data_IF_502490882232
#
_entry.id   IF_502490882232
#
_cell.length_a   1.000
_cell.length_b   1.000
_cell.length_c   1.000
_cell.angle_alpha   90.00
_cell.angle_beta   90.00
_cell.angle_gamma   90.00
#
_symmetry.space_group_name_H-M   'P 1'
#
loop_
_entity.id
_entity.type
_entity.pdbx_description
1 polymer ?
#
# COMPACT_ATOMS: atom_id res chain seq x y z
N UNK A 1 4.27 20.64 32.37
CA UNK A 1 4.92 19.21 32.00
C UNK A 1 4.19 17.98 31.38
N UNK A 2 2.66 17.91 31.68
CA UNK A 2 1.87 17.24 30.77
C UNK A 2 1.66 17.12 29.29
N UNK A 3 1.46 18.56 28.94
CA UNK A 3 1.83 19.06 27.73
C UNK A 3 2.66 18.62 26.66
N UNK A 4 4.11 18.50 26.98
CA UNK A 4 4.90 18.37 26.24
C UNK A 4 5.42 16.91 26.27
N UNK A 5 4.60 15.88 26.90
CA UNK A 5 4.99 14.54 27.09
C UNK A 5 3.79 13.93 25.81
N UNK A 6 2.51 14.47 26.17
CA UNK A 6 1.38 14.21 25.17
C UNK A 6 1.97 14.20 23.21
N UNK A 7 2.28 15.76 23.59
CA UNK A 7 2.71 15.72 22.14
C UNK A 7 4.15 15.11 21.46
N UNK A 8 4.93 14.24 22.38
CA UNK A 8 6.17 13.34 22.06
C UNK A 8 5.78 12.22 21.53
N UNK A 9 5.35 11.67 20.11
CA UNK A 9 5.30 10.54 19.56
C UNK A 9 6.59 9.55 19.10
N UNK A 10 6.56 8.48 19.09
CA UNK A 10 7.40 7.46 18.59
C UNK A 10 6.89 6.99 17.82
N UNK A 11 7.75 6.99 16.24
CA UNK A 11 7.19 6.32 14.86
C UNK A 11 8.23 5.11 15.38
N UNK A 12 7.91 3.73 14.83
CA UNK A 12 8.64 2.32 14.93
C UNK A 12 7.91 1.83 13.21
N UNK A 13 9.08 1.74 12.50
CA UNK A 13 8.94 0.68 11.39
C UNK A 13 10.02 -0.40 11.60
N UNK A 14 9.78 -1.38 12.11
CA UNK A 14 11.02 -2.90 12.66
C UNK A 14 10.81 -3.58 11.60
N UNK A 15 10.15 -3.70 10.39
CA UNK A 15 10.46 -4.52 9.30
C UNK A 15 11.33 -4.13 8.19
N UNK A 16 12.23 -4.71 7.92
CA UNK A 16 12.59 -3.76 6.37
C UNK A 16 11.49 -4.50 5.34
N UNK A 17 11.00 -3.42 4.50
CA UNK A 17 10.67 -3.54 3.52
C UNK A 17 10.63 -2.26 2.60
N UNK A 18 11.13 -2.72 1.71
CA UNK A 18 11.62 -1.53 0.45
C UNK A 18 10.07 -0.33 0.24
N UNK A 19 9.27 -1.33 0.33
CA UNK A 19 8.14 -0.29 -0.53
C UNK A 19 7.46 0.29 1.12
N UNK A 20 7.86 0.41 2.27
CA UNK A 20 7.79 0.61 3.20
C UNK A 20 8.17 2.30 2.48
N UNK A 21 8.55 2.71 2.69
CA UNK A 21 9.94 4.06 2.11
C UNK A 21 8.74 5.35 2.26
N UNK A 22 7.84 5.15 0.77
CA UNK A 22 6.89 6.00 0.53
C UNK A 22 5.86 6.22 1.91
N UNK A 23 4.97 4.92 2.27
CA UNK A 23 4.29 4.83 3.21
C UNK A 23 4.70 5.44 4.42
N UNK A 24 5.96 5.48 4.83
CA UNK A 24 6.80 5.53 6.35
C UNK A 24 6.18 7.43 6.21
N UNK A 25 6.88 8.05 4.88
CA UNK A 25 6.75 9.08 5.06
C UNK A 25 5.50 10.10 4.52
N UNK A 26 4.90 9.86 4.13
CA UNK A 26 3.71 9.77 4.03
C UNK A 26 3.14 9.91 5.67
N UNK A 27 2.33 9.03 6.22
CA UNK A 27 2.32 8.92 7.66
C UNK A 27 3.10 10.01 8.98
N UNK A 28 4.53 9.85 8.23
CA UNK A 28 5.23 10.41 9.19
C UNK A 28 4.76 12.32 8.74
N UNK A 29 5.05 12.56 8.11
CA UNK A 29 4.64 13.73 7.45
C UNK A 29 3.42 14.09 8.10
N UNK A 30 2.37 13.44 7.71
CA UNK A 30 0.92 14.14 8.50
C UNK A 30 0.97 13.91 10.18
N UNK A 31 1.72 12.95 10.76
CA UNK A 31 1.81 13.17 12.11
C UNK A 31 2.46 14.58 11.96
N UNK A 32 3.19 14.76 11.51
CA UNK A 32 4.41 16.26 11.69
C UNK A 32 3.52 17.57 11.65
N UNK A 33 2.72 17.11 10.75
CA UNK A 33 1.94 18.65 10.11
C UNK A 33 0.71 18.92 11.52
N UNK A 34 0.21 17.72 12.03
CA UNK A 34 -0.23 17.43 13.03
C UNK A 34 0.16 18.40 14.19
N UNK A 35 1.70 18.77 14.40
CA UNK A 35 2.31 19.01 15.26
C UNK A 35 2.70 18.59 16.24
N UNK A 36 2.81 17.41 15.86
CA UNK A 36 3.56 16.04 16.89
C UNK A 36 5.05 16.28 17.00
N UNK A 37 5.32 16.47 18.18
CA UNK A 37 7.22 15.89 18.11
C UNK A 37 7.31 14.39 17.40
N UNK A 38 7.85 14.18 16.77
CA UNK A 38 7.85 12.89 15.78
C UNK A 38 9.30 12.38 16.44
N UNK A 39 9.46 11.04 16.57
CA UNK A 39 11.22 10.39 16.70
C UNK A 39 10.80 9.21 16.37
N UNK A 40 12.09 8.89 15.34
CA UNK A 40 11.68 7.60 14.55
C UNK A 40 12.63 6.16 14.87
N UNK A 41 12.14 5.19 14.59
CA UNK A 41 12.84 4.17 14.88
C UNK A 41 12.77 3.23 13.58
N UNK A 42 14.02 3.31 12.77
CA UNK A 42 13.62 2.73 11.40
C UNK A 42 14.88 1.77 11.22
N UNK A 43 14.75 1.02 9.78
CA UNK A 43 16.06 -0.04 9.44
C UNK A 43 16.82 1.49 8.55
N UNK A 44 17.96 1.06 9.14
CA UNK A 44 19.27 1.86 8.29
C UNK A 44 18.87 2.02 6.76
N UNK A 45 18.55 1.22 5.91
CA UNK A 45 18.30 1.66 4.56
C UNK A 45 17.38 2.27 4.18
N UNK A 46 15.77 1.75 4.75
CA UNK A 46 14.92 2.74 4.88
C UNK A 46 15.02 4.47 5.26
N UNK A 47 15.72 4.57 6.67
CA UNK A 47 16.12 5.86 7.27
C UNK A 47 17.27 6.83 6.11
N UNK A 48 17.84 6.18 5.14
CA UNK A 48 18.66 6.61 4.31
C UNK A 48 18.41 7.20 3.39
N UNK A 49 16.76 6.48 3.22
CA UNK A 49 16.09 7.15 1.94
C UNK A 49 14.65 8.15 2.00
N UNK A 50 15.34 8.62 3.39
CA UNK A 50 14.00 9.56 4.05
C UNK A 50 14.50 10.84 4.39
N UNK A 51 13.70 12.48 3.97
CA UNK A 51 14.31 13.50 4.43
C UNK A 51 14.67 14.09 5.72
N UNK A 52 14.33 13.51 6.34
CA UNK A 52 14.21 13.14 8.11
C UNK A 52 15.80 13.91 8.49
N UNK A 53 16.52 14.07 9.36
CA UNK A 53 17.28 14.31 10.07
C UNK A 53 17.58 13.60 10.94
N UNK A 54 19.11 13.60 11.27
CA UNK A 54 19.39 12.38 12.19
C UNK A 54 18.65 12.57 13.56
N UNK A 55 18.67 13.79 14.14
CA UNK A 55 18.24 14.40 15.52
C UNK A 55 16.64 13.68 15.28
N UNK A 56 15.84 13.46 14.58
CA UNK A 56 14.62 12.70 14.42
C UNK A 56 14.72 11.68 14.47
N UNK A 57 15.51 10.88 14.85
CA UNK A 57 15.83 9.28 15.43
C UNK A 57 15.97 9.10 16.84
N UNK A 58 15.08 8.34 17.22
CA UNK A 58 15.79 7.85 18.53
C UNK A 58 16.57 6.85 18.54
N UNK A 59 16.25 5.95 17.08
CA UNK A 59 17.54 4.82 16.96
C UNK A 59 17.31 4.32 15.70
N UNK A 60 18.30 3.98 15.18
CA UNK A 60 18.20 3.44 13.51
C UNK A 60 18.67 2.21 13.78
N UNK A 61 17.85 1.23 13.25
CA UNK A 61 18.13 -0.12 13.14
C UNK A 61 19.20 -0.62 12.73
N UNK A 62 19.86 -1.06 12.84
CA UNK A 62 21.66 -1.25 12.56
C UNK A 62 21.11 -2.65 10.92
N UNK A 63 21.84 -2.66 9.90
CA UNK A 63 21.29 -3.46 8.52
C UNK A 63 21.64 -4.87 9.13
N UNK A 64 22.30 -5.63 10.18
CA UNK A 64 22.10 -6.87 10.53
C UNK A 64 21.20 -7.51 11.26
N UNK A 65 19.82 -6.45 11.53
CA UNK A 65 18.58 -6.80 12.47
C UNK A 65 17.32 -6.17 10.99
N UNK A 66 17.40 -7.18 10.14
CA UNK A 66 16.11 -6.55 9.31
C UNK A 66 16.50 -7.18 8.08
N UNK A 67 17.37 -7.62 7.82
CA UNK A 67 18.01 -8.86 6.28
C UNK A 67 16.59 -9.63 6.12
N UNK A 68 16.26 -9.16 4.68
CA UNK A 68 15.01 -10.27 4.22
C UNK A 68 15.47 -11.80 3.65
N UNK A 69 15.41 -12.12 4.72
CA UNK A 69 15.88 -13.86 4.78
C UNK A 69 14.31 -14.43 3.91
N UNK A 70 14.90 -15.34 2.50
CA UNK A 70 13.44 -16.38 2.06
C UNK A 70 13.36 -17.95 3.49
N UNK A 71 14.05 -17.83 4.36
CA UNK A 71 13.29 -18.55 5.18
C UNK A 71 12.32 -17.84 7.04
N UNK A 72 10.74 -18.51 6.64
CA UNK A 72 10.17 -17.34 7.09
C UNK A 72 10.23 -17.93 8.75
N UNK A 73 10.90 -18.85 9.10
CA UNK A 73 10.87 -19.22 10.21
C UNK A 73 12.45 -17.91 10.95
N UNK A 74 13.24 -18.05 10.38
CA UNK A 74 14.69 -17.36 10.42
C UNK A 74 13.99 -15.91 10.20
N UNK A 75 13.01 -15.58 9.36
CA UNK A 75 12.37 -14.01 9.63
C UNK A 75 11.77 -13.47 10.38
N UNK A 76 11.01 -14.91 11.20
CA UNK A 76 10.51 -14.36 12.88
C UNK A 76 11.45 -14.32 14.12
N UNK A 77 12.68 -15.21 13.73
CA UNK A 77 13.70 -14.56 15.01
C UNK A 77 14.11 -13.81 14.37
N UNK A 78 14.85 -13.28 13.24
CA UNK A 78 15.22 -12.21 13.11
C UNK A 78 14.60 -10.62 13.80
N UNK A 79 13.02 -10.83 13.33
CA UNK A 79 12.33 -9.89 13.34
C UNK A 79 12.22 -9.69 15.14
N UNK A 80 12.43 -10.87 15.94
CA UNK A 80 11.65 -10.73 17.54
C UNK A 80 13.41 -10.54 18.19
N UNK A 81 14.46 -10.60 17.29
CA UNK A 81 15.75 -10.04 17.97
C UNK A 81 16.08 -8.39 17.60
N UNK A 82 14.94 -8.10 16.55
CA UNK A 82 15.21 -6.62 16.40
C UNK A 82 14.28 -6.15 17.26
N UNK A 83 13.22 -6.32 17.58
CA UNK A 83 12.11 -6.21 18.36
C UNK A 83 12.66 -5.96 20.02
N UNK A 84 14.10 -7.30 20.35
CA UNK A 84 14.41 -6.92 21.84
C UNK A 84 15.55 -5.69 21.66
N UNK A 85 15.99 -5.83 20.49
CA UNK A 85 17.23 -4.87 20.39
C UNK A 85 16.57 -3.14 20.80
N UNK A 86 15.71 -3.09 19.98
CA UNK A 86 14.45 -1.62 20.21
C UNK A 86 14.06 -1.43 21.55
N UNK A 87 14.21 -2.68 22.20
CA UNK A 87 13.18 -2.66 23.36
C UNK A 87 14.68 -1.86 24.27
N UNK A 88 15.67 -2.53 24.57
CA UNK A 88 16.71 -2.59 25.15
C UNK A 88 17.38 -1.19 24.62
N UNK A 89 17.12 -0.35 24.33
CA UNK A 89 17.72 1.13 23.36
C UNK A 89 16.41 1.78 23.64
N UNK A 90 15.43 1.69 23.53
CA UNK A 90 14.46 3.25 23.57
C UNK A 90 13.39 3.05 24.17
N UNK A 91 13.54 4.20 25.18
CA UNK A 91 12.88 4.17 26.89
C UNK A 91 11.33 4.67 26.36
N UNK A 92 10.46 3.70 25.94
CA UNK A 92 9.40 3.91 26.03
C UNK A 92 8.56 5.25 26.62
N UNK A 93 8.95 5.11 27.78
CA UNK A 93 7.96 5.97 28.81
C UNK A 93 8.09 7.43 28.68
N UNK A 94 9.15 7.46 27.78
CA UNK A 94 9.42 9.07 27.56
C UNK A 94 8.15 9.38 26.41
N UNK A 95 7.85 8.93 26.06
CA UNK A 95 6.80 9.06 24.65
C UNK A 95 5.15 9.27 25.23
N UNK A 96 4.24 9.66 24.72
CA UNK A 96 2.93 10.26 24.73
C UNK A 96 1.99 9.12 24.18
N UNK A 97 2.54 8.70 23.33
CA UNK A 97 2.23 7.76 21.95
C UNK A 97 2.77 7.03 21.13
N UNK A 98 2.97 5.85 20.78
CA UNK A 98 3.91 4.89 19.82
C UNK A 98 2.94 4.34 19.07
N UNK A 99 2.77 4.57 17.66
CA UNK A 99 2.71 4.18 16.72
C UNK A 99 3.78 3.11 15.77
N UNK A 100 3.09 2.17 15.58
CA UNK A 100 4.00 1.33 15.31
C UNK A 100 3.47 0.67 13.47
N UNK A 101 4.33 1.16 12.24
CA UNK A 101 3.62 0.90 10.88
C UNK A 101 3.41 0.06 10.50
N UNK A 102 3.65 -1.03 10.96
CA UNK A 102 3.51 -2.24 10.66
C UNK A 102 3.81 -3.71 11.46
N UNK A 103 3.22 -5.05 11.19
CA UNK A 103 3.72 -5.75 12.15
C UNK A 103 2.97 -7.43 11.26
N UNK A 104 4.48 -8.00 12.26
CA UNK A 104 3.70 -9.63 11.86
C UNK A 104 2.94 -10.23 13.26
N UNK A 105 1.81 -10.94 13.22
CA UNK A 105 0.69 -11.07 14.29
C UNK A 105 1.68 -11.74 15.30
N UNK A 106 2.54 -12.95 14.69
CA UNK A 106 3.01 -13.63 16.49
C UNK A 106 4.53 -13.07 16.74
N UNK A 107 5.48 -12.33 15.80
CA UNK A 107 6.56 -11.80 16.49
C UNK A 107 6.11 -10.49 17.54
N UNK A 108 4.86 -9.61 17.28
CA UNK A 108 5.20 -8.64 17.48
C UNK A 108 4.06 -8.57 18.98
N UNK A 109 2.54 -10.49 18.67
CA UNK A 109 2.13 -10.61 20.05
C UNK A 109 2.61 -11.30 21.25
N UNK A 110 3.81 -11.73 20.65
CA UNK A 110 4.51 -12.55 21.66
C UNK A 110 5.36 -11.50 22.60
N UNK A 111 6.06 -10.57 21.91
CA UNK A 111 6.72 -9.80 22.25
C UNK A 111 5.99 -8.31 21.73
N UNK A 112 5.49 -7.85 22.21
CA UNK A 112 4.67 -6.40 22.16
C UNK A 112 6.00 -5.44 22.39
N UNK A 113 6.37 -4.35 21.74
CA UNK A 113 7.08 -2.90 22.66
C UNK A 113 6.83 -2.63 23.72
N UNK A 114 5.01 -2.06 24.04
CA UNK A 114 4.45 -1.18 24.80
C UNK A 114 3.80 -1.99 25.00
N UNK A 115 2.64 -1.18 25.61
CA UNK A 115 1.23 -1.22 25.82
C UNK A 115 0.26 0.06 25.43
N UNK A 116 -0.70 0.23 25.10
CA UNK A 116 -0.92 1.01 24.50
C UNK A 116 -0.28 1.86 22.82
N UNK A 117 0.14 0.66 22.62
CA UNK A 117 0.51 1.51 21.20
C UNK A 117 -0.92 1.47 20.35
N UNK A 118 -0.67 2.14 19.11
CA UNK A 118 -1.38 1.95 17.85
C UNK A 118 -0.70 1.40 16.37
N UNK A 119 -1.41 0.07 16.09
CA UNK A 119 -0.72 -0.48 15.36
C UNK A 119 -1.40 -0.49 13.79
N UNK A 120 -0.38 -0.09 13.08
CA UNK A 120 -0.94 -0.47 11.54
C UNK A 120 -0.94 -1.76 11.05
N UNK A 121 -1.92 -2.01 10.24
CA UNK A 121 -2.87 -3.11 9.21
C UNK A 121 -2.53 -3.05 8.29
N UNK A 122 -1.53 -3.83 7.17
CA UNK A 122 -1.17 -3.91 5.90
C UNK A 122 -2.23 -4.86 5.27
N UNK A 123 -2.55 -5.74 5.70
CA UNK A 123 -3.26 -7.07 5.41
C UNK A 123 -3.86 -7.87 7.03
N UNK A 124 -3.20 -8.05 7.97
CA UNK A 124 -3.01 -8.67 8.84
C UNK A 124 -4.54 -9.19 9.30
N UNK A 125 -5.24 -8.37 8.99
CA UNK A 125 -7.10 -9.22 9.20
C UNK A 125 -7.04 -10.31 8.70
N UNK A 126 -6.77 -10.97 7.87
CA UNK A 126 -6.52 -12.17 6.76
C UNK A 126 -5.94 -12.94 8.33
N UNK A 127 -5.19 -13.35 9.20
CA UNK A 127 -4.58 -13.44 10.30
C UNK A 127 -5.81 -13.77 11.25
N UNK A 128 -6.89 -13.42 11.31
CA UNK A 128 -7.97 -13.88 12.29
C UNK A 128 -8.47 -14.86 11.98
N UNK A 129 -8.21 -15.50 10.23
CA UNK A 129 -8.78 -16.69 9.83
C UNK A 129 -8.01 -17.76 10.90
N UNK A 130 -7.18 -17.64 11.03
CA UNK A 130 -5.65 -18.79 10.99
C UNK A 130 -5.75 -18.58 12.85
N UNK A 131 -6.26 -19.77 13.23
CA UNK A 131 -6.00 -20.23 14.76
C UNK A 131 -4.76 -19.68 15.69
N UNK A 132 -3.57 -19.48 15.33
CA UNK A 132 -2.64 -19.13 15.93
C UNK A 132 -2.38 -17.62 15.82
N UNK A 133 -1.99 -17.32 14.74
CA UNK A 133 -2.30 -15.73 14.42
C UNK A 133 -3.57 -14.84 15.13
N UNK A 134 -4.37 -15.31 14.99
CA UNK A 134 -5.62 -14.77 15.67
C UNK A 134 -5.87 -14.70 17.23
N UNK A 135 -4.76 -16.00 17.87
CA UNK A 135 -3.97 -16.34 19.30
C UNK A 135 -3.29 -14.51 19.57
N UNK A 136 -2.61 -14.75 18.89
CA UNK A 136 -1.18 -13.12 18.81
C UNK A 136 -1.91 -11.61 18.46
N UNK A 137 -3.11 -11.83 17.37
CA UNK A 137 -3.93 -10.80 17.41
C UNK A 137 -4.61 -10.13 18.64
N UNK A 138 -5.67 -11.29 19.14
CA UNK A 138 -6.44 -10.93 20.46
C UNK A 138 -5.47 -10.74 21.56
N UNK A 139 -4.04 -11.27 21.49
CA UNK A 139 -3.55 -10.64 22.80
C UNK A 139 -2.61 -9.14 22.39
N UNK A 140 -2.43 -8.57 21.64
CA UNK A 140 -2.75 -7.37 21.01
C UNK A 140 -3.36 -6.42 21.30
N UNK A 141 -4.86 -7.11 20.96
CA UNK A 141 -5.86 -6.56 21.61
C UNK A 141 -6.09 -5.94 22.39
N UNK A 142 -6.23 -6.80 23.55
CA UNK A 142 -6.48 -6.05 25.19
C UNK A 142 -5.98 -4.81 25.67
N UNK A 143 -4.67 -4.15 24.88
CA UNK A 143 -3.70 -3.22 25.39
C UNK A 143 -3.78 -2.29 24.71
N UNK A 144 -3.98 -2.47 23.17
CA UNK A 144 -3.30 -1.72 21.84
C UNK A 144 -4.72 -1.41 21.18
N UNK A 145 -4.63 -0.74 19.95
CA UNK A 145 -5.27 -0.09 19.52
C UNK A 145 -4.63 -0.47 17.77
N UNK A 146 -5.68 -1.01 16.72
CA UNK A 146 -5.43 -1.07 15.62
C UNK A 146 -5.57 -0.02 15.05
N UNK A 147 -5.18 0.03 13.52
CA UNK A 147 -5.07 1.21 12.22
C UNK A 147 -5.00 0.44 11.13
N UNK A 148 -6.23 0.57 10.29
CA UNK A 148 -6.81 -0.33 9.07
C UNK A 148 -7.00 1.40 7.82
N UNK A 149 -7.28 0.99 6.92
CA UNK A 149 -7.16 1.89 5.68
C UNK A 149 -8.57 1.86 4.91
N UNK A 150 -9.53 0.93 5.51
CA UNK A 150 -10.84 1.09 5.22
C UNK A 150 -11.86 0.23 5.85
N UNK A 151 -13.12 0.19 5.56
CA UNK A 151 -13.90 0.11 6.38
C UNK A 151 -14.02 -2.01 6.67
N UNK A 152 -13.69 -2.06 5.11
CA UNK A 152 -13.72 -3.61 5.13
C UNK A 152 -12.64 -4.22 5.53
N UNK A 153 -11.11 -3.65 5.90
CA UNK A 153 -10.15 -3.95 6.41
C UNK A 153 -10.48 -4.12 8.20
N UNK A 154 -11.37 -3.19 8.52
CA UNK A 154 -11.99 -3.40 9.89
C UNK A 154 -12.84 -4.61 10.12
N UNK A 155 -13.93 -4.61 9.22
CA UNK A 155 -14.75 -5.16 9.55
C UNK A 155 -14.40 -6.57 10.20
N UNK A 156 -13.36 -7.56 9.85
CA UNK A 156 -12.65 -8.49 10.48
C UNK A 156 -12.71 -8.52 11.62
N UNK A 157 -11.87 -7.69 12.13
CA UNK A 157 -11.92 -7.32 13.63
C UNK A 157 -12.83 -7.35 14.13
N UNK A 158 -13.41 -6.52 14.17
CA UNK A 158 -14.80 -6.17 14.42
C UNK A 158 -16.30 -7.50 14.74
N UNK A 159 -15.81 -8.17 13.71
CA UNK A 159 -16.69 -9.36 13.50
C UNK A 159 -15.63 -10.62 14.91
N UNK A 160 -14.74 -9.98 15.22
CA UNK A 160 -13.50 -11.36 16.39
C UNK A 160 -14.00 -10.74 17.64
N UNK A 161 -14.56 -9.21 17.82
CA UNK A 161 -14.81 -8.77 19.13
C UNK A 161 -13.96 -8.02 19.22
N UNK A 162 -12.60 -7.32 18.51
CA UNK A 162 -11.72 -5.99 18.62
C UNK A 162 -12.47 -5.41 18.27
N UNK A 163 -12.48 -4.23 18.81
CA UNK A 163 -13.53 -3.02 18.89
C UNK A 163 -12.31 -1.63 18.86
N UNK A 164 -11.24 -1.67 19.47
CA UNK A 164 -10.18 -0.58 19.36
C UNK A 164 -9.50 -1.11 17.74
N UNK A 165 -10.00 -0.60 16.78
CA UNK A 165 -9.77 -0.84 15.09
C UNK A 165 -10.28 0.79 14.95
N UNK A 166 -9.17 1.52 14.22
CA UNK A 166 -9.66 2.83 13.43
C UNK A 166 -9.38 2.69 11.96
N UNK A 167 -9.88 3.88 11.18
CA UNK A 167 -9.61 4.03 10.10
C UNK A 167 -8.97 4.81 9.71
N UNK A 168 -7.73 5.05 9.20
CA UNK A 168 -7.19 6.35 8.64
C UNK A 168 -6.47 5.96 7.19
N UNK A 169 -6.79 7.06 6.62
CA UNK A 169 -6.47 6.91 5.11
C UNK A 169 -5.15 6.26 5.18
N UNK A 170 -4.66 5.14 3.79
CA UNK A 170 -3.25 5.14 3.52
C UNK A 170 -2.35 6.34 2.90
N UNK A 171 -3.20 7.23 2.42
CA UNK A 171 -2.37 8.76 1.52
C UNK A 171 -2.04 8.41 0.33
N UNK A 172 -1.70 9.11 -0.11
CA UNK A 172 -1.48 9.68 -1.54
C UNK A 172 0.44 9.88 -1.52
N UNK A 173 1.53 9.50 -2.32
CA UNK A 173 2.32 9.45 -2.75
C UNK A 173 2.03 10.62 -2.87
N UNK A 174 3.76 11.99 -3.31
CA UNK A 174 3.90 12.61 -4.02
C UNK A 174 3.70 12.55 -5.22
N UNK A 175 3.14 13.49 -6.54
CA UNK A 175 2.58 13.29 -7.55
C UNK A 175 3.66 12.67 -8.60
N UNK A 176 3.82 12.15 -9.31
CA UNK A 176 5.38 11.04 -10.39
C UNK A 176 5.79 12.64 -11.34
N UNK A 177 7.21 12.46 -11.28
CA UNK A 177 7.67 13.25 -12.07
C UNK A 177 8.10 12.52 -13.71
N UNK A 178 8.10 13.05 -14.40
CA UNK A 178 8.26 12.88 -16.08
C UNK A 178 9.85 12.70 -16.48
N UNK A 179 10.78 12.07 -16.92
CA UNK A 179 11.68 11.58 -16.73
C UNK A 179 12.34 11.63 -18.18
N UNK A 180 12.28 12.59 -18.83
CA UNK A 180 13.16 12.89 -20.09
C UNK A 180 14.32 12.10 -21.01
N UNK A 181 15.09 12.13 -20.27
CA UNK A 181 16.49 11.28 -20.21
C UNK A 181 16.58 9.76 -19.88
N UNK A 182 15.20 9.28 -19.53
CA UNK A 182 14.83 7.44 -19.71
C UNK A 182 14.69 6.92 -20.55
N UNK A 183 15.33 6.38 -21.59
CA UNK A 183 14.89 5.67 -22.72
C UNK A 183 13.61 4.92 -22.39
N UNK A 184 12.77 4.98 -23.66
CA UNK A 184 11.61 4.64 -23.94
C UNK A 184 12.01 2.99 -24.10
N UNK A 185 11.68 2.15 -22.85
CA UNK A 185 12.03 0.86 -22.73
C UNK A 185 10.70 -0.34 -24.08
N UNK A 186 9.41 0.29 -24.51
CA UNK A 186 8.60 -0.16 -25.35
C UNK A 186 8.43 1.05 -26.55
N UNK A 187 8.54 0.39 -27.20
CA UNK A 187 8.05 1.14 -28.96
C UNK A 187 6.70 1.80 -28.26
N UNK A 188 6.22 2.92 -27.57
CA UNK A 188 5.04 3.28 -27.75
C UNK A 188 4.55 3.76 -28.76
N UNK A 189 5.59 4.72 -29.98
CA UNK A 189 5.02 5.37 -30.64
C UNK A 189 4.03 5.25 -31.74
N UNK A 190 4.05 3.68 -31.89
CA UNK A 190 3.14 3.17 -33.01
C UNK A 190 1.44 2.95 -32.26
N UNK A 191 1.53 3.58 -31.05
CA UNK A 191 0.69 3.46 -30.44
C UNK A 191 -0.10 4.58 -30.63
N UNK A 192 -1.72 4.86 -30.04
CA UNK A 192 -2.32 6.41 -30.09
C UNK A 192 -2.64 6.45 -28.29
N UNK A 193 -2.66 4.93 -27.70
CA UNK A 193 -2.97 4.70 -26.44
C UNK A 193 -2.57 3.77 -25.79
N UNK A 194 -2.29 4.25 -24.28
CA UNK A 194 -1.38 3.03 -23.37
C UNK A 194 -2.24 2.68 -22.38
N UNK A 195 -2.86 1.27 -22.10
CA UNK A 195 -3.34 0.62 -20.34
C UNK A 195 -2.34 0.22 -19.92
N UNK A 196 -1.78 0.35 -18.90
CA UNK A 196 -1.27 -0.49 -18.02
C UNK A 196 -1.49 -0.80 -16.26
N UNK A 197 -0.79 -2.32 -16.59
CA UNK A 197 -1.18 -2.39 -15.16
C UNK A 197 -0.04 -2.84 -14.64
N UNK A 198 0.27 -2.02 -13.53
CA UNK A 198 1.30 -1.57 -12.87
C UNK A 198 2.12 -2.77 -11.60
N UNK A 199 1.23 -3.33 -11.05
CA UNK A 199 1.36 -4.72 -9.98
C UNK A 199 1.86 -5.82 -10.59
N UNK A 200 2.82 -6.51 -10.01
CA UNK A 200 3.35 -8.01 -10.19
C UNK A 200 2.64 -8.89 -9.62
N UNK A 201 1.09 -8.54 -8.65
CA UNK A 201 0.27 -9.49 -7.81
C UNK A 201 -0.94 -9.09 -8.75
N UNK A 202 -0.80 -10.02 -10.12
CA UNK A 202 -2.12 -10.00 -10.88
C UNK A 202 -2.75 -11.41 -10.85
N UNK A 203 -4.15 -11.26 -11.05
CA UNK A 203 -5.14 -12.50 -11.03
C UNK A 203 -4.57 -13.11 -12.64
N UNK A 204 -3.91 -14.39 -12.10
CA UNK A 204 -3.44 -15.26 -13.97
C UNK A 204 -4.55 -16.14 -14.19
N UNK A 205 -5.50 -16.37 -13.40
CA UNK A 205 -6.82 -16.96 -13.79
C UNK A 205 -7.37 -15.64 -14.99
N UNK A 206 -7.58 -14.76 -14.81
CA UNK A 206 -8.02 -13.81 -15.28
C UNK A 206 -7.00 -12.77 -16.92
N UNK A 207 -6.11 -13.24 -16.38
CA UNK A 207 -4.81 -12.77 -17.40
C UNK A 207 -5.13 -13.75 -18.54
N UNK A 208 -5.11 -15.37 -18.40
CA UNK A 208 -5.39 -15.72 -19.05
C UNK A 208 -6.95 -15.97 -20.01
N UNK A 209 -7.88 -15.09 -19.29
CA UNK A 209 -8.53 -14.78 -20.55
C UNK A 209 -8.71 -13.81 -21.05
N UNK A 210 -8.09 -12.62 -20.33
CA UNK A 210 -7.76 -11.64 -21.02
C UNK A 210 -6.74 -11.82 -21.92
N UNK A 211 -6.11 -12.50 -22.42
CA UNK A 211 -4.97 -13.03 -23.18
C UNK A 211 -5.50 -13.81 -24.90
N UNK A 212 -7.00 -14.69 -24.86
CA UNK A 212 -7.46 -15.65 -25.52
C UNK A 212 -8.93 -14.39 -26.25
N UNK A 213 -9.33 -13.39 -25.24
CA UNK A 213 -10.48 -12.78 -25.75
C UNK A 213 -9.91 -11.98 -27.08
N UNK A 214 -10.95 -12.27 -28.09
CA UNK A 214 -11.02 -12.06 -29.58
C UNK A 214 -11.31 -10.33 -29.18
N UNK A 215 -12.52 -10.26 -28.88
CA UNK A 215 -12.61 -8.78 -28.49
C UNK A 215 -12.08 -7.77 -27.97
N UNK A 216 -11.00 -8.31 -26.94
CA UNK A 216 -10.56 -7.32 -26.65
C UNK A 216 -9.51 -7.16 -27.54
N UNK A 217 -9.13 -8.33 -28.02
CA UNK A 217 -7.67 -7.73 -28.96
C UNK A 217 -8.05 -7.17 -30.49
N UNK A 218 -9.65 -7.34 -30.88
CA UNK A 218 -10.00 -6.36 -31.81
C UNK A 218 -10.19 -4.72 -31.47
N UNK A 219 -10.53 -4.93 -29.88
CA UNK A 219 -10.99 -3.67 -29.78
C UNK A 219 -9.23 -2.87 -29.26
N UNK A 220 -8.24 -3.63 -28.73
CA UNK A 220 -6.65 -3.01 -28.74
C UNK A 220 -6.12 -2.53 -29.92
N UNK A 221 -6.55 -3.81 -31.13
CA UNK A 221 -6.50 -3.04 -32.77
C UNK A 221 -6.85 -1.64 -33.03
N UNK A 222 -8.40 -1.66 -33.26
CA UNK A 222 -9.36 -0.59 -33.62
C UNK A 222 -8.68 0.30 -32.33
N UNK A 223 -8.48 0.51 -31.71
CA UNK A 223 -8.10 1.81 -30.96
C UNK A 223 -6.50 2.07 -31.01
N UNK A 224 -6.37 1.31 -31.60
CA UNK A 224 -4.83 1.59 -31.48
C UNK A 224 -3.95 1.51 -30.04
N UNK A 225 -4.52 1.26 -29.18
CA UNK A 225 -3.98 0.65 -28.07
C UNK A 225 -3.44 -0.27 -27.35
N UNK A 226 -2.15 -0.24 -26.84
CA UNK A 226 -0.97 -0.90 -25.99
C UNK A 226 -1.58 -1.36 -24.65
N UNK A 227 -1.59 -2.11 -24.98
CA UNK A 227 -1.83 -2.92 -23.01
C UNK A 227 -0.32 -3.36 -22.52
N UNK A 228 0.15 -3.20 -21.12
CA UNK A 228 1.19 -3.70 -20.81
C UNK A 228 1.03 -3.97 -19.27
N UNK A 229 1.26 -5.17 -19.19
CA UNK A 229 1.02 -5.80 -18.34
C UNK A 229 2.47 -6.31 -17.25
N UNK A 230 2.21 -6.46 -16.19
CA UNK A 230 3.44 -6.20 -15.14
C UNK A 230 2.85 -7.54 -14.49
N UNK A 231 3.64 -8.62 -14.93
CA UNK A 231 3.10 -10.42 -13.98
C UNK A 231 4.60 -10.95 -13.94
N UNK A 232 4.36 -11.73 -12.39
CA UNK A 232 6.03 -12.57 -12.61
C UNK A 232 5.95 -13.52 -13.18
N UNK A 233 5.14 -14.13 -13.83
CA UNK A 233 5.07 -15.51 -14.65
C UNK A 233 5.66 -15.67 -16.10
N UNK A 234 6.22 -16.15 -16.51
CA UNK A 234 6.24 -16.24 -18.03
C UNK A 234 5.01 -16.89 -18.94
N UNK A 235 4.84 -15.68 -19.70
CA UNK A 235 3.86 -15.88 -20.36
C UNK A 235 4.19 -15.87 -22.25
N UNK A 236 3.75 -16.62 -22.71
CA UNK A 236 4.29 -16.54 -24.47
C UNK A 236 2.90 -15.61 -25.14
N UNK A 237 3.14 -14.41 -25.10
CA UNK A 237 2.48 -13.49 -26.03
C UNK A 237 2.53 -13.43 -27.58
N UNK A 238 1.43 -13.52 -28.15
CA UNK A 238 1.53 -13.52 -29.82
C UNK A 238 0.73 -12.66 -30.21
N UNK A 239 0.61 -11.70 -29.41
CA UNK A 239 -0.43 -10.54 -29.69
C UNK A 239 0.18 -9.39 -29.54
N UNK A 240 0.55 -8.03 -30.56
CA UNK A 240 1.04 -7.53 -30.96
C UNK A 240 0.57 -5.89 -30.15
N UNK A 241 -0.70 -6.33 -29.50
CA UNK A 241 -0.73 -4.81 -28.23
C UNK A 241 -0.57 -5.09 -27.04
N UNK A 242 -0.40 -6.51 -27.21
CA UNK A 242 -0.51 -6.37 -25.40
C UNK A 242 1.44 -7.07 -24.71
N UNK A 243 2.07 -6.18 -24.18
CA UNK A 243 3.01 -6.73 -23.86
C UNK A 243 3.25 -6.96 -22.41
N UNK A 244 4.18 -7.86 -22.10
CA UNK A 244 4.42 -8.37 -20.98
C UNK A 244 5.43 -7.79 -20.27
N UNK A 245 5.27 -7.48 -18.96
CA UNK A 245 7.16 -7.08 -18.29
C UNK A 245 7.28 -8.17 -16.62
N UNK A 246 7.99 -9.14 -17.10
CA UNK A 246 8.25 -9.77 -15.81
C UNK A 246 9.16 -9.29 -14.89
N UNK A 247 10.34 -8.19 -15.15
CA UNK A 247 11.23 -7.48 -14.34
C UNK A 247 10.62 -6.39 -13.42
N UNK A 248 11.64 -6.16 -12.39
CA UNK A 248 11.61 -5.63 -11.54
C UNK A 248 11.85 -3.29 -12.55
N UNK A 249 10.70 -2.81 -12.28
CA UNK A 249 10.94 -1.66 -13.70
C UNK A 249 11.88 -0.38 -12.70
N UNK A 250 12.95 0.11 -13.10
CA UNK A 250 13.07 1.33 -12.10
C UNK A 250 12.81 2.45 -12.22
N UNK A 251 12.67 3.01 -11.35
CA UNK A 251 11.31 3.73 -10.21
C UNK A 251 10.96 5.15 -11.24
N UNK A 252 11.91 5.62 -12.28
CA UNK A 252 11.77 6.68 -13.13
C UNK A 252 11.16 5.95 -14.57
N UNK A 253 11.33 5.12 -14.50
CA UNK A 253 10.89 4.27 -15.51
C UNK A 253 9.00 3.78 -15.56
N UNK A 254 9.19 3.71 -14.20
CA UNK A 254 8.27 3.41 -13.93
C UNK A 254 6.90 4.40 -14.23
N UNK A 255 7.73 5.72 -13.22
CA UNK A 255 6.87 6.70 -13.44
C UNK A 255 6.73 7.39 -14.71
N UNK A 256 7.14 7.31 -15.23
CA UNK A 256 6.90 7.61 -16.99
C UNK A 256 5.84 6.86 -17.56
N UNK A 257 6.00 5.86 -17.36
CA UNK A 257 4.90 4.72 -17.81
C UNK A 257 3.85 4.72 -17.47
N UNK A 258 3.67 4.96 -15.80
CA UNK A 258 2.69 5.37 -15.36
C UNK A 258 2.02 6.85 -15.88
N UNK A 259 2.61 7.60 -15.73
CA UNK A 259 2.16 9.57 -16.45
C UNK A 259 1.89 9.11 -17.94
N UNK A 260 2.25 8.15 -18.37
CA UNK A 260 1.84 7.93 -19.80
C UNK A 260 0.55 7.15 -20.27
N UNK A 261 0.38 6.32 -19.57
CA UNK A 261 -0.79 5.49 -19.56
C UNK A 261 -2.00 6.40 -19.33
N UNK A 262 -2.55 6.35 -20.49
CA UNK A 262 -4.41 7.24 -20.41
C UNK A 262 -5.18 6.07 -19.19
N UNK A 263 -4.82 4.79 -18.99
CA UNK A 263 -6.03 4.17 -18.34
C UNK A 263 -4.83 2.73 -17.34
N UNK A 264 -5.11 3.33 -15.56
CA UNK A 264 -4.17 1.92 -14.90
C UNK A 264 -5.41 0.88 -14.62
N UNK A 265 -4.28 0.21 -14.98
CA UNK A 265 -5.63 -1.09 -14.81
C UNK A 265 -5.16 -1.99 -13.31
N UNK A 266 -6.11 -2.54 -12.47
CA UNK A 266 -5.46 -3.23 -11.41
C UNK A 266 -6.54 -4.41 -11.26
N UNK A 267 -6.04 -5.46 -11.88
CA UNK A 267 -6.43 -7.15 -11.31
C UNK A 267 -5.94 -8.02 -10.90
N UNK A 268 -6.20 -7.32 -9.18
CA UNK A 268 -5.84 -8.15 -7.94
C UNK A 268 -6.65 -9.66 -7.77
N UNK A 269 -5.96 -10.64 -7.62
CA UNK A 269 -6.31 -12.06 -6.98
C UNK A 269 -7.30 -11.91 -5.89
N UNK A 270 -8.31 -12.88 -5.80
CA UNK A 270 -8.70 -13.12 -4.61
C UNK A 270 -8.36 -13.12 -3.05
N UNK A 271 -7.44 -13.43 -3.13
CA UNK A 271 -6.39 -13.49 -2.25
C UNK A 271 -5.37 -12.03 -1.44
N UNK A 272 -6.08 -11.02 -2.47
CA UNK A 272 -6.02 -9.44 -2.28
C UNK A 272 -6.85 -8.79 -1.27
N UNK A 273 -7.81 -9.82 -0.66
CA UNK A 273 -8.88 -9.52 0.72
C UNK A 273 -8.34 -9.07 1.48
N UNK A 274 -8.99 -7.95 1.85
CA UNK A 274 -8.59 -7.43 3.25
C UNK A 274 -7.46 -6.24 3.11
N UNK A 275 -6.84 -5.74 2.16
CA UNK A 275 -5.59 -4.86 1.53
C UNK A 275 -6.10 -3.27 1.10
N UNK A 276 -5.58 -2.86 1.09
CA UNK A 276 -5.40 -1.26 0.35
C UNK A 276 -4.25 -1.76 -1.12
N UNK A 277 -5.11 -0.79 -2.51
CA UNK A 277 -4.14 -0.77 -3.28
C UNK A 277 -3.17 0.54 -3.46
N UNK A 278 -1.59 0.49 -3.33
CA UNK A 278 -1.05 1.66 -3.13
C UNK A 278 -1.11 2.41 -4.41
N UNK A 279 -1.39 1.29 -5.68
CA UNK A 279 -1.37 1.95 -6.75
C UNK A 279 -2.89 2.95 -7.19
N UNK A 280 -3.55 2.21 -6.42
CA UNK A 280 -5.14 3.49 -6.42
C UNK A 280 -4.31 4.61 -5.80
N UNK A 281 -3.90 4.86 -4.41
CA UNK A 281 -3.40 5.86 -4.40
C UNK A 281 -2.38 7.00 -5.31
N UNK A 282 -2.00 6.01 -6.10
CA UNK A 282 -0.98 6.89 -6.84
C UNK A 282 -1.63 7.11 -7.79
N UNK A 283 -2.83 6.28 -8.54
CA UNK A 283 -3.75 7.08 -9.58
C UNK A 283 -4.05 8.56 -8.95
N UNK A 284 -4.46 8.74 -7.47
CA UNK A 284 -5.04 9.75 -7.17
C UNK A 284 -4.25 11.36 -7.33
N UNK A 285 -3.13 10.62 -6.93
CA UNK A 285 -1.86 11.10 -6.72
C UNK A 285 -1.69 12.02 -7.90
N UNK A 286 -2.20 11.38 -9.53
CA UNK A 286 -1.26 11.68 -10.84
C UNK A 286 -2.33 11.70 -11.15
N UNK A 287 -3.93 12.08 -10.99
CA UNK A 287 -5.00 12.28 -11.50
C UNK A 287 -5.12 11.31 -12.44
N UNK A 288 -4.71 10.12 -12.21
CA UNK A 288 -5.12 8.84 -13.58
C UNK A 288 -6.49 8.36 -13.51
N UNK A 289 -6.87 8.09 -14.58
CA UNK A 289 -8.08 7.10 -14.60
C UNK A 289 -7.83 5.74 -14.55
N UNK A 290 -8.54 4.99 -13.41
CA UNK A 290 -8.31 3.34 -13.07
C UNK A 290 -9.49 2.58 -13.69
N UNK A 291 -9.42 1.45 -13.71
CA UNK A 291 -10.36 0.44 -14.24
C UNK A 291 -9.75 -0.90 -12.97
N UNK A 292 -10.68 -1.27 -11.95
CA UNK A 292 -10.02 -2.48 -11.83
C UNK A 292 -11.07 -3.60 -11.75
N UNK A 293 -10.91 -4.85 -11.67
CA UNK A 293 -10.97 -6.44 -11.58
C UNK A 293 -12.27 -6.40 -10.15
N UNK A 294 -13.47 -6.75 -9.96
CA UNK A 294 -14.27 -7.12 -9.28
C UNK A 294 -13.47 -7.66 -8.14
N UNK A 295 -13.21 -6.79 -6.91
CA UNK A 295 -12.85 -7.38 -5.49
C UNK A 295 -13.24 -6.24 -4.45
N UNK A 296 -13.58 -6.76 -3.33
CA UNK A 296 -14.30 -6.05 -2.34
C UNK A 296 -13.38 -5.21 -1.59
N UNK A 297 -12.42 -5.93 -1.92
CA UNK A 297 -10.57 -4.16 -0.94
C UNK A 297 -10.54 -3.35 -1.72
N UNK A 298 -11.11 -3.51 -3.23
CA UNK A 298 -11.20 -2.09 -4.15
C UNK A 298 -12.34 -1.34 -4.25
N UNK A 299 -13.34 -1.74 -3.32
CA UNK A 299 -14.82 -0.63 -3.20
C UNK A 299 -14.87 0.45 -3.07
N UNK A 300 -13.71 1.12 -1.84
CA UNK A 300 -13.71 2.27 -2.13
C UNK A 300 -13.26 3.14 -2.84
N UNK A 301 -12.25 2.27 -4.15
CA UNK A 301 -11.84 3.12 -5.62
C UNK A 301 -13.44 3.52 -6.29
N UNK A 302 -14.59 3.30 -5.95
CA UNK A 302 -15.20 3.60 -6.89
C UNK A 302 -15.95 4.68 -6.46
N UNK A 303 -15.61 5.35 -4.79
CA UNK A 303 -15.85 7.09 -5.10
C UNK A 303 -14.57 8.02 -5.10
N UNK A 304 -13.66 7.38 -6.01
CA UNK A 304 -12.42 8.28 -6.67
C UNK A 304 -12.95 9.30 -7.84
N UNK A 305 -13.87 8.30 -8.52
CA UNK A 305 -13.99 8.50 -10.03
C UNK A 305 -15.36 8.67 -10.40
N UNK A 306 -15.72 10.20 -11.04
CA UNK A 306 -17.24 10.02 -11.62
C UNK A 306 -17.73 9.30 -12.70
N UNK A 307 -17.27 7.85 -12.76
CA UNK A 307 -17.69 6.94 -13.34
C UNK A 307 -17.38 5.52 -12.62
N UNK A 308 -18.34 4.86 -13.05
CA UNK A 308 -17.69 3.07 -12.30
C UNK A 308 -16.68 2.15 -12.69
N UNK A 309 -15.41 2.85 -11.98
CA UNK A 309 -14.39 1.89 -12.73
C UNK A 309 -14.03 0.63 -12.34
N UNK A 310 -15.14 -0.21 -11.28
CA UNK A 310 -15.05 -1.92 -11.45
C UNK A 310 -15.65 -2.00 -12.36
N UNK A 311 -14.83 -3.29 -13.15
CA UNK A 311 -15.28 -4.61 -13.86
C UNK A 311 -15.58 -5.89 -13.73
N UNK A 312 -16.25 -6.80 -13.77
CA UNK A 312 -16.72 -7.85 -13.35
C UNK A 312 -16.12 -9.06 -14.18
N UNK A 313 -15.93 -8.94 -15.37
CA UNK A 313 -15.85 -9.85 -16.82
C UNK A 313 -14.76 -8.64 -17.74
N UNK A 314 -14.75 -10.07 -19.08
CA UNK A 314 -13.83 -8.93 -20.38
C UNK A 314 -14.76 -8.58 -21.07
N UNK A 315 -15.89 -8.39 -20.98
CA UNK A 315 -16.93 -7.94 -21.73
C UNK A 315 -17.59 -6.45 -21.18
N UNK A 316 -17.31 -6.68 -19.90
CA UNK A 316 -17.23 -4.94 -18.93
C UNK A 316 -16.11 -4.49 -19.28
N UNK A 317 -15.39 -4.86 -19.21
CA UNK A 317 -13.95 -4.29 -18.94
C UNK A 317 -13.46 -3.97 -20.56
N UNK A 318 -13.52 -4.39 -21.67
CA UNK A 318 -13.97 -3.97 -22.83
C UNK A 318 -15.18 -2.39 -23.21
N UNK A 319 -16.00 -2.99 -22.76
CA UNK A 319 -16.90 -1.47 -22.86
C UNK A 319 -16.49 -0.19 -22.10
N UNK A 320 -15.68 -0.60 -20.47
CA UNK A 320 -15.86 0.64 -20.23
C UNK A 320 -14.08 1.25 -20.33
N UNK A 321 -13.20 0.48 -21.14
CA UNK A 321 -11.69 1.04 -21.79
C UNK A 321 -12.79 1.74 -22.74
N UNK A 322 -13.51 1.34 -24.04
CA UNK A 322 -14.09 2.37 -25.11
C UNK A 322 -15.06 3.18 -24.56
N UNK A 323 -15.52 3.14 -23.20
CA UNK A 323 -16.12 4.64 -22.46
C UNK A 323 -15.31 5.89 -22.42
N UNK A 324 -13.98 4.70 -21.92
CA UNK A 324 -12.75 5.65 -21.22
C UNK A 324 -11.97 6.56 -22.11
N UNK A 325 -11.92 5.87 -23.34
CA UNK A 325 -11.32 6.38 -24.28
C UNK A 325 -11.90 7.67 -24.85
N UNK A 326 -13.49 7.37 -25.20
CA UNK A 326 -14.19 8.14 -25.75
C UNK A 326 -15.42 9.53 -24.96
N UNK A 327 -15.07 9.35 -23.61
CA UNK A 327 -15.45 10.14 -22.51
C UNK A 327 -14.38 10.81 -21.91
N UNK A 328 -14.21 12.55 -22.53
CA UNK A 328 -12.97 12.77 -21.42
C UNK A 328 -13.53 13.79 -20.61
N UNK A 329 -14.96 13.95 -20.18
CA UNK A 329 -15.35 14.14 -18.34
C UNK A 329 -15.28 13.24 -18.00
N UNK A 330 -14.87 11.68 -17.74
CA UNK A 330 -15.02 10.68 -16.94
C UNK A 330 -13.39 10.25 -16.15
N UNK A 331 -13.48 11.08 -14.93
CA UNK A 331 -12.08 11.47 -14.71
C UNK A 331 -12.20 10.95 -12.69
N UNK A 332 -11.32 10.80 -12.31
CA UNK A 332 -10.37 10.91 -10.95
C UNK A 332 -11.33 12.40 -10.71
N UNK A 333 -11.98 12.13 -9.36
CA UNK A 333 -12.40 13.60 -8.52
C UNK A 333 -11.76 13.88 -7.16
N UNK A 334 -11.45 12.71 -6.64
CA UNK A 334 -10.81 13.00 -5.25
C UNK A 334 -9.35 13.70 -5.54
N UNK A 335 -9.12 14.52 -4.50
CA UNK A 335 -7.80 15.28 -4.43
C UNK A 335 -7.26 14.46 -3.15
N UNK A 336 -5.54 14.62 -3.72
CA UNK A 336 -4.93 14.00 -2.67
C UNK A 336 -4.84 14.62 -1.24
N UNK A 337 -4.92 15.71 -1.22
CA UNK A 337 -5.43 16.44 0.08
C UNK A 337 -6.25 15.76 1.28
N UNK A 338 -7.53 15.13 0.14
CA UNK A 338 -8.71 14.50 0.85
C UNK A 338 -8.38 13.22 1.38
N UNK A 339 -7.44 12.67 0.73
CA UNK A 339 -6.90 11.08 1.29
C UNK A 339 -5.70 11.23 2.22
N UNK A 340 -4.97 12.79 2.94
CA UNK A 340 -4.41 12.80 3.72
C UNK A 340 -4.31 11.61 5.30
N UNK A 341 -3.24 11.29 5.76
CA UNK A 341 -3.79 10.35 6.88
C UNK A 341 -3.95 11.49 8.42
N UNK A 342 -4.80 11.31 9.44
CA UNK A 342 -5.26 12.05 10.22
C UNK A 342 -5.34 11.23 11.45
N UNK A 343 -4.82 11.50 12.61
CA UNK A 343 -4.62 10.80 14.02
C UNK A 343 -5.24 11.81 14.96
N UNK A 344 -5.66 12.76 14.89
CA UNK A 344 -6.48 13.61 15.88
C UNK A 344 -7.38 13.31 16.65
N UNK A 345 -8.23 12.51 16.04
CA UNK A 345 -9.47 11.83 16.49
C UNK A 345 -8.99 10.29 17.13
N UNK A 346 -7.64 10.18 16.98
CA UNK A 346 -7.37 8.39 17.13
C UNK A 346 -6.11 8.48 18.42
N UNK A 347 -5.23 9.56 18.07
CA UNK A 347 -4.03 9.48 19.10
C UNK A 347 -4.78 9.70 20.33
N UNK A 348 -5.83 10.95 20.95
CA UNK A 348 -6.65 10.98 21.94
C UNK A 348 -7.66 10.37 22.42
N UNK A 349 -7.95 9.42 21.64
CA UNK A 349 -9.36 8.54 21.96
C UNK A 349 -8.80 7.87 23.19
N UNK A 350 -9.60 7.53 24.27
CA UNK A 350 -9.52 6.83 25.15
C UNK A 350 -9.24 5.54 25.03
N UNK A 351 -7.89 4.79 24.98
CA UNK A 351 -7.69 3.33 25.15
C UNK A 351 -8.15 2.43 26.58
N UNK A 352 -8.92 3.09 27.34
CA UNK A 352 -9.33 2.53 28.60
C UNK A 352 -11.23 2.56 28.00
N UNK A 353 -11.13 1.22 27.95
CA UNK A 353 -12.24 0.31 28.37
C UNK A 353 -11.37 -1.14 28.48
#
# INVERSE_FOLDING_TARGET
MMEQKNNKLLYIDYMFMRGHVNFNRVHIDALLKEGYNVKLVLHKEIASLLPYAYQQYALVIPRILGTNVHNPILSRIIMLLTIIYIKLHVRFSSYGHVVISCMDEITLGACPFYQKMFIICHGNARGLANRVKRLFIKRLAKHNAFIVFNESMKEPFVKHGIRKVFVVSHGCVPPFQFHPNVPAKFATSSFKRLIFHPSPNIDSSFVDKLLHSEKLQALLQKEKCLLILRNNNHINITNANIIYVSEYLPVELYQNLFLTADIILNIYPARFKYMVSGVSFECVANQKNMLFASNPSLNYCNDFYNYQPMFKDIDDLCHKIAYLLHTPTAKCTVLPAQLTPTYKAILYSPLRE
#
